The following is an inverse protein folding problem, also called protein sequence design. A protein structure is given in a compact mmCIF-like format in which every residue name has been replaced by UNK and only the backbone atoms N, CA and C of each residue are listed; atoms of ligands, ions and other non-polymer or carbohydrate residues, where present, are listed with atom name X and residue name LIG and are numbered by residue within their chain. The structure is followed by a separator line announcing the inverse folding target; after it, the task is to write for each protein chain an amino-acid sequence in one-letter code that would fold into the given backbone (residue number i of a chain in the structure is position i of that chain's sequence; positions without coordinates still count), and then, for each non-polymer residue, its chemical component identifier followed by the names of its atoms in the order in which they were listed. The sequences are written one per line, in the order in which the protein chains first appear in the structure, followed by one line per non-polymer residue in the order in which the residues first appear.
data_IF_392383929467
#
_entry.id   IF_392383929467
#
_cell.length_a   1.000
_cell.length_b   1.000
_cell.length_c   1.000
_cell.angle_alpha   90.00
_cell.angle_beta   90.00
_cell.angle_gamma   90.00
#
_symmetry.space_group_name_H-M   'P 1'
#
loop_
_entity.id
_entity.type
_entity.pdbx_description
1 polymer ?
#
# COMPACT_ATOMS: atom_id res chain seq x y z
N UNK A 1 5.62 -8.75 3.02
CA UNK A 1 6.41 -9.60 2.41
C UNK A 1 5.64 -10.20 1.60
N UNK A 2 5.68 -9.09 0.07
CA UNK A 2 5.25 -9.48 -1.01
C UNK A 2 5.54 -8.96 -2.48
N UNK A 3 4.48 -10.04 -3.04
CA UNK A 3 5.31 -9.38 -4.84
C UNK A 3 5.93 -8.15 -5.12
N UNK A 4 5.61 -6.94 -4.56
CA UNK A 4 6.23 -5.29 -4.79
C UNK A 4 7.67 -5.37 -4.38
N UNK A 5 8.35 -5.96 -2.78
CA UNK A 5 9.20 -6.37 -2.44
C UNK A 5 10.17 -7.23 -3.19
N UNK A 6 10.10 -7.61 -4.06
CA UNK A 6 10.42 -8.56 -5.11
C UNK A 6 10.65 -7.93 -6.00
N UNK A 7 9.98 -7.61 -6.99
CA UNK A 7 9.92 -6.77 -7.91
C UNK A 7 10.75 -5.46 -7.53
N UNK A 8 11.20 -4.55 -6.46
CA UNK A 8 11.88 -3.53 -6.09
C UNK A 8 13.00 -4.30 -6.37
N UNK A 9 13.45 -5.28 -5.49
CA UNK A 9 14.97 -5.82 -5.90
C UNK A 9 15.13 -6.16 -6.85
N UNK A 10 14.26 -6.68 -8.22
CA UNK A 10 14.64 -6.93 -9.42
C UNK A 10 15.26 -5.79 -10.03
N UNK A 11 14.36 -4.96 -9.78
CA UNK A 11 14.53 -3.41 -9.94
C UNK A 11 15.97 -2.46 -9.73
N UNK A 12 16.37 -3.00 -8.53
CA UNK A 12 17.78 -2.77 -8.29
C UNK A 12 18.83 -3.16 -8.36
N UNK A 13 18.52 -4.75 -9.05
CA UNK A 13 19.40 -5.35 -9.36
C UNK A 13 19.87 -4.87 -10.68
N UNK A 14 18.60 -4.68 -11.64
CA UNK A 14 18.70 -4.50 -12.67
C UNK A 14 19.85 -2.84 -13.43
N UNK A 15 19.57 -2.28 -12.19
CA UNK A 15 19.89 -1.13 -12.09
C UNK A 15 21.15 -1.14 -11.78
N UNK A 16 21.92 -1.80 -10.86
CA UNK A 16 23.25 -2.26 -10.38
C UNK A 16 24.10 -2.89 -11.68
N UNK A 17 23.45 -3.64 -12.08
CA UNK A 17 24.04 -4.62 -13.37
C UNK A 17 24.01 -3.77 -14.72
N UNK A 18 23.43 -2.42 -14.44
CA UNK A 18 23.66 -1.77 -15.75
C UNK A 18 22.69 -1.98 -17.42
N UNK A 19 22.09 -2.42 -16.68
CA UNK A 19 20.51 -2.73 -17.60
C UNK A 19 19.54 -1.97 -18.05
N UNK A 20 19.58 -0.83 -17.24
CA UNK A 20 18.43 -0.01 -17.20
C UNK A 20 19.44 1.13 -16.72
N UNK A 21 19.34 2.26 -17.06
CA UNK A 21 19.67 3.83 -17.21
C UNK A 21 18.95 4.87 -16.56
N UNK A 22 17.99 4.21 -15.80
CA UNK A 22 17.06 5.46 -15.31
C UNK A 22 17.12 5.75 -14.38
N UNK A 23 17.03 6.75 -13.82
CA UNK A 23 17.53 7.66 -12.33
C UNK A 23 16.86 6.66 -11.23
N UNK A 24 17.41 6.84 -10.41
CA UNK A 24 16.88 5.95 -9.21
C UNK A 24 15.29 5.97 -8.75
N UNK A 25 14.50 7.14 -8.62
CA UNK A 25 13.08 8.04 -8.48
C UNK A 25 12.50 6.88 -9.45
N UNK A 26 12.64 6.44 -10.63
CA UNK A 26 12.13 5.42 -10.92
C UNK A 26 12.20 3.78 -10.61
N UNK A 27 13.48 3.49 -10.24
CA UNK A 27 13.65 2.00 -9.67
C UNK A 27 13.30 2.15 -8.49
N UNK A 28 12.45 3.38 -7.59
CA UNK A 28 12.14 2.85 -6.58
C UNK A 28 11.03 3.37 -6.58
N UNK A 29 10.42 3.35 -7.44
CA UNK A 29 8.94 3.79 -8.04
C UNK A 29 7.64 2.61 -7.62
N UNK A 30 7.83 1.58 -8.00
CA UNK A 30 7.05 0.21 -7.99
C UNK A 30 7.19 0.09 -6.55
N UNK A 31 8.05 0.04 -5.22
CA UNK A 31 7.77 1.01 -3.95
C UNK A 31 6.71 1.29 -3.12
N UNK A 32 7.30 2.97 -3.92
CA UNK A 32 6.05 4.21 -3.45
C UNK A 32 4.67 3.85 -3.89
N UNK A 33 4.51 2.93 -5.23
CA UNK A 33 3.08 2.83 -5.49
C UNK A 33 2.58 1.97 -4.54
N UNK A 34 3.47 1.05 -4.24
CA UNK A 34 2.76 -0.32 -3.61
C UNK A 34 2.68 0.39 -1.72
N UNK A 35 3.29 0.76 -0.78
CA UNK A 35 3.06 2.15 -0.23
C UNK A 35 1.63 2.58 -0.10
N UNK A 36 1.43 3.80 -1.61
CA UNK A 36 0.53 4.29 -1.49
C UNK A 36 -0.67 3.84 -1.14
N UNK A 37 -0.84 2.11 -2.08
CA UNK A 37 -2.46 1.68 -2.04
C UNK A 37 -2.68 1.01 -0.74
N UNK A 38 -1.68 0.31 0.09
CA UNK A 38 -1.49 -0.34 1.32
C UNK A 38 -2.29 1.09 2.19
N UNK A 39 -1.17 2.34 2.41
CA UNK A 39 -1.86 3.26 3.04
C UNK A 39 -3.88 3.29 2.85
N UNK A 40 -3.67 3.43 1.65
CA UNK A 40 -5.49 3.85 1.17
C UNK A 40 -6.27 2.92 1.79
N UNK A 41 -6.30 1.57 1.11
CA UNK A 41 -6.72 0.46 2.18
C UNK A 41 -6.78 0.14 3.25
N UNK A 42 -5.80 0.54 4.44
CA UNK A 42 -6.07 0.88 5.74
C UNK A 42 -7.00 2.12 5.89
N UNK A 43 -7.32 3.37 5.24
CA UNK A 43 -7.67 4.21 5.72
C UNK A 43 -9.64 4.02 5.40
N UNK A 44 -9.48 3.24 4.27
CA UNK A 44 -10.83 2.69 3.73
C UNK A 44 -11.36 1.89 4.53
N UNK A 45 -10.64 0.74 5.40
CA UNK A 45 -11.00 -0.25 6.30
C UNK A 45 -11.23 0.38 7.58
N UNK A 46 -10.31 1.53 8.26
CA UNK A 46 -10.62 2.18 9.22
C UNK A 46 -12.07 3.10 9.41
N UNK A 47 -12.31 3.97 8.63
CA UNK A 47 -13.57 4.55 7.83
C UNK A 47 -14.62 3.40 7.88
N UNK A 48 -14.93 2.25 7.40
CA UNK A 48 -15.47 1.41 7.15
C UNK A 48 -15.68 0.32 8.75
N UNK A 49 -14.92 0.47 9.44
CA UNK A 49 -15.24 -0.18 10.43
C UNK A 49 -15.62 0.72 11.94
N UNK A 50 -15.41 2.12 11.78
CA UNK A 50 -16.05 3.44 12.44
C UNK A 50 -17.11 3.41 11.95
N UNK A 51 -17.64 2.95 10.40
CA UNK A 51 -19.17 3.37 10.46
C UNK A 51 -20.05 2.29 10.79
N UNK A 52 -19.90 0.93 10.77
CA UNK A 52 -20.09 -0.34 11.31
C UNK A 52 -20.11 -0.23 12.98
N UNK A 53 -19.30 0.50 13.83
CA UNK A 53 -18.86 0.52 14.47
C UNK A 53 -20.39 1.24 15.30
N UNK A 54 -19.94 2.43 14.76
CA UNK A 54 -21.22 3.49 14.97
C UNK A 54 -23.00 3.51 14.91
N UNK A 55 -22.81 2.01 13.60
CA UNK A 55 -24.10 2.00 13.50
C UNK A 55 -24.59 0.75 14.21
N UNK A 56 -23.94 0.01 14.66
CA UNK A 56 -23.52 -1.02 15.70
C UNK A 56 -24.31 -0.48 16.94
N UNK A 57 -23.47 0.69 17.96
CA UNK A 57 -23.79 1.45 18.97
C UNK A 57 -25.28 1.84 19.07
N UNK A 58 -25.44 2.54 17.87
CA UNK A 58 -26.77 2.92 17.05
C UNK A 58 -28.20 2.03 17.18
N UNK A 59 -27.62 0.76 17.26
CA UNK A 59 -28.74 -0.64 17.10
C UNK A 59 -29.29 -0.96 18.49
N UNK A 60 -28.18 -0.57 19.58
CA UNK A 60 -28.07 -1.21 19.96
C UNK A 60 -29.19 -0.67 21.40
N UNK A 61 -28.43 0.92 21.56
CA UNK A 61 -29.24 1.78 22.29
C UNK A 61 -30.53 1.94 22.07
N UNK A 62 -31.56 1.36 20.90
CA UNK A 62 -32.78 1.73 20.70
C UNK A 62 -33.24 0.31 21.32
N UNK A 63 -32.84 -0.50 21.56
CA UNK A 63 -33.43 -1.60 22.49
C UNK A 63 -33.67 -1.57 23.92
#
# INVERSE_FOLDING_TARGET
MGFAEILTIIFVLLKVFGVISWSWWIVFLPEIIAVAIYILLVVIQINTAHKIKKQHDDFFNNF
#
